data_IF_345994241669
#
_entry.id   IF_345994241669
#
_cell.length_a   1.000
_cell.length_b   1.000
_cell.length_c   1.000
_cell.angle_alpha   90.00
_cell.angle_beta   90.00
_cell.angle_gamma   90.00
#
_symmetry.space_group_name_H-M   'P 1'
#
loop_
_entity.id
_entity.type
_entity.pdbx_description
1 polymer ?
#
# COMPACT_ATOMS: atom_id res chain seq x y z
N UNK A 1 -6.18 1.30 -0.35
CA UNK A 1 -5.17 1.12 0.96
C UNK A 1 -3.50 0.86 -1.13
N UNK A 2 -2.88 1.49 -1.51
CA UNK A 2 -2.05 1.19 -2.17
C UNK A 2 -1.41 0.37 -1.86
N UNK A 3 -1.22 -1.20 -1.90
CA UNK A 3 -0.16 -1.97 -1.67
C UNK A 3 1.38 -1.35 -1.74
N UNK A 4 1.78 -1.04 -0.80
CA UNK A 4 3.23 -1.09 -0.54
C UNK A 4 3.99 -2.58 -0.93
N UNK A 5 3.30 -3.36 -1.57
CA UNK A 5 4.31 -4.42 -1.80
C UNK A 5 5.49 -3.84 -2.52
N UNK A 6 6.93 -3.91 -2.05
CA UNK A 6 7.81 -3.81 -2.51
C UNK A 6 8.00 -4.54 -4.30
N UNK A 7 7.94 -3.71 -4.96
CA UNK A 7 8.43 -4.06 -6.37
C UNK A 7 8.96 -5.25 -6.43
N UNK A 8 8.85 -6.59 -6.61
CA UNK A 8 10.00 -7.71 -6.68
C UNK A 8 11.22 -7.31 -7.32
N UNK A 9 12.53 -7.03 -6.73
CA UNK A 9 13.35 -6.84 -7.15
C UNK A 9 13.62 -8.56 -8.13
N UNK A 10 14.06 -8.60 -9.38
CA UNK A 10 14.09 -9.48 -9.71
C UNK A 10 15.14 -10.64 -9.79
N UNK A 11 14.89 -11.85 -9.60
CA UNK A 11 15.54 -12.65 -8.73
C UNK A 11 17.07 -13.18 -9.84
N UNK A 12 17.52 -12.05 -10.31
CA UNK A 12 18.66 -12.35 -11.37
C UNK A 12 19.85 -11.66 -11.05
N UNK A 13 20.46 -12.02 -9.19
CA UNK A 13 21.50 -11.41 -8.85
C UNK A 13 22.06 -12.31 -7.92
N UNK A 14 23.36 -12.89 -8.04
CA UNK A 14 23.98 -13.68 -7.17
C UNK A 14 24.83 -13.20 -6.11
N UNK A 15 24.48 -12.01 -5.57
CA UNK A 15 25.08 -11.19 -5.05
C UNK A 15 23.88 -10.14 -3.78
N UNK A 16 24.47 -9.50 -2.32
CA UNK A 16 23.39 -9.08 -1.74
C UNK A 16 23.28 -7.58 -2.21
N UNK A 17 21.82 -7.07 -1.78
CA UNK A 17 21.81 -6.11 -2.67
C UNK A 17 21.20 -5.39 -1.33
N UNK A 18 21.30 -3.76 -1.66
CA UNK A 18 20.66 -2.90 -0.58
C UNK A 18 19.60 -1.70 -1.35
N UNK A 19 18.38 -1.24 -1.21
CA UNK A 19 17.15 -0.74 -1.77
C UNK A 19 16.72 0.26 -0.86
N UNK A 20 16.40 1.41 -1.22
CA UNK A 20 15.61 2.33 -0.59
C UNK A 20 14.50 3.18 -1.99
N UNK A 21 13.32 3.34 -1.24
CA UNK A 21 12.17 3.90 -2.37
C UNK A 21 11.66 4.76 -1.35
N UNK A 22 11.08 6.04 -2.15
CA UNK A 22 10.63 7.02 -1.87
C UNK A 22 9.14 7.01 -2.28
N UNK A 23 8.19 7.06 -2.26
CA UNK A 23 6.56 6.98 -2.53
C UNK A 23 5.63 7.85 -1.89
N UNK A 24 5.00 8.48 -3.19
CA UNK A 24 3.44 9.37 -2.62
C UNK A 24 2.33 8.90 -3.24
N UNK A 25 1.37 8.82 -2.36
CA UNK A 25 -0.23 8.52 -3.19
C UNK A 25 -1.15 9.49 -3.17
N UNK A 26 -2.14 9.51 -4.08
CA UNK A 26 -2.95 10.12 -3.75
C UNK A 26 -4.71 9.57 -4.16
N UNK A 27 -5.51 9.83 -3.27
CA UNK A 27 -6.94 9.16 -3.67
C UNK A 27 -8.24 9.64 -3.34
N UNK A 28 -9.26 9.38 -3.66
CA UNK A 28 -10.38 9.98 -3.45
C UNK A 28 -11.40 9.05 -3.92
N UNK A 29 -12.48 8.36 -2.68
CA UNK A 29 -13.38 8.07 -2.70
C UNK A 29 -15.02 8.17 -3.04
N UNK A 30 -15.65 7.83 -3.15
CA UNK A 30 -17.26 8.41 -3.08
C UNK A 30 -18.20 9.01 -2.32
N UNK A 31 -16.94 8.68 -0.93
CA UNK A 31 -17.73 9.64 0.47
C UNK A 31 -17.10 11.06 0.51
N UNK A 32 -16.35 11.43 -0.12
CA UNK A 32 -15.57 12.64 -0.68
C UNK A 32 -14.59 12.76 0.15
N UNK A 33 -13.55 11.26 0.72
CA UNK A 33 -12.94 11.64 1.60
C UNK A 33 -11.25 11.55 0.48
N UNK A 34 -10.94 12.47 1.06
CA UNK A 34 -9.72 12.38 0.23
C UNK A 34 -8.47 12.28 1.31
N UNK A 35 -7.15 11.52 0.77
CA UNK A 35 -5.67 10.47 1.30
C UNK A 35 -5.14 11.31 0.47
N UNK A 36 -4.28 11.65 1.06
CA UNK A 36 -2.64 12.11 0.63
C UNK A 36 -1.69 10.76 1.72
N UNK A 37 -0.86 10.29 0.99
CA UNK A 37 0.60 9.20 1.51
C UNK A 37 1.97 9.85 1.28
N UNK A 38 2.76 9.76 2.25
CA UNK A 38 3.88 10.16 1.57
C UNK A 38 4.85 9.44 2.22
N UNK A 39 5.90 8.64 2.10
CA UNK A 39 6.73 7.75 2.65
C UNK A 39 8.36 6.93 2.25
N UNK A 40 9.21 6.54 2.80
CA UNK A 40 10.42 5.99 2.48
C UNK A 40 10.17 4.73 2.79
N UNK A 41 10.59 3.70 2.25
CA UNK A 41 11.26 2.20 2.55
C UNK A 41 12.70 2.14 2.19
N UNK A 42 13.31 1.30 2.93
CA UNK A 42 14.50 0.78 2.90
C UNK A 42 14.91 -0.28 3.01
N UNK A 43 15.27 -1.24 2.36
CA UNK A 43 15.23 -2.74 2.81
C UNK A 43 16.77 -3.59 2.30
N UNK A 44 17.02 -4.46 2.35
CA UNK A 44 18.35 -4.94 1.81
C UNK A 44 17.65 -6.93 1.37
N UNK A 45 18.36 -7.29 0.92
CA UNK A 45 18.12 -8.68 0.39
C UNK A 45 19.42 -9.89 -0.11
N UNK A 46 19.21 -10.86 -0.05
CA UNK A 46 20.36 -11.63 -0.20
C UNK A 46 19.82 -13.09 -0.87
N UNK A 47 20.81 -13.65 -2.40
CA UNK A 47 20.26 -14.86 -2.03
C UNK A 47 20.81 -16.14 -1.25
N UNK A 48 19.94 -17.00 -1.06
CA UNK A 48 19.56 -17.82 0.23
C UNK A 48 19.41 -19.39 -0.25
N UNK A 49 19.93 -20.23 -0.79
CA UNK A 49 19.71 -21.56 -1.94
C UNK A 49 18.98 -20.50 -3.30
N UNK A 50 17.91 -20.79 -3.44
CA UNK A 50 17.33 -20.62 -4.88
C UNK A 50 16.61 -19.10 -4.65
N UNK A 51 15.89 -18.96 -3.41
CA UNK A 51 15.53 -17.77 -2.95
C UNK A 51 16.35 -16.63 -2.64
N UNK A 52 15.88 -15.36 -3.28
CA UNK A 52 16.25 -14.26 -2.78
C UNK A 52 15.27 -13.95 -1.87
N UNK A 53 16.07 -13.34 0.18
CA UNK A 53 15.04 -13.19 0.83
C UNK A 53 15.59 -11.74 1.24
N UNK A 54 14.95 -11.24 1.94
CA UNK A 54 14.84 -9.71 2.63
C UNK A 54 14.36 -9.37 3.16
N UNK A 55 14.38 -7.84 4.10
CA UNK A 55 13.50 -7.24 5.11
C UNK A 55 13.99 -6.01 4.75
N UNK A 56 12.44 -5.07 5.38
CA UNK A 56 12.72 -3.82 4.96
C UNK A 56 11.92 -3.24 6.41
N UNK A 57 12.36 -1.88 6.00
CA UNK A 57 11.87 -1.15 7.63
C UNK A 57 11.38 0.51 6.92
N UNK A 58 10.55 1.08 7.09
CA UNK A 58 10.32 2.48 6.60
C UNK A 58 9.41 3.19 7.78
N UNK A 59 9.09 4.41 7.28
CA UNK A 59 7.99 5.08 7.54
C UNK A 59 7.30 5.57 6.52
N UNK A 60 5.89 6.20 7.00
CA UNK A 60 5.32 7.10 5.79
C UNK A 60 3.93 8.33 6.66
N UNK A 61 3.78 8.45 6.30
CA UNK A 61 2.61 9.83 7.07
C UNK A 61 1.56 10.06 5.87
N UNK A 62 0.86 10.03 6.93
CA UNK A 62 -0.92 9.87 5.98
C UNK A 62 -1.48 11.10 6.13
N UNK A 63 -2.10 11.85 5.59
CA UNK A 63 -3.05 12.72 5.81
C UNK A 63 -4.40 12.59 4.93
N UNK A 64 -5.83 12.91 5.93
CA UNK A 64 -6.97 12.37 5.43
C UNK A 64 -8.05 13.46 5.88
N UNK A 65 -8.97 13.80 4.90
CA UNK A 65 -10.13 14.66 4.93
C UNK A 65 -11.06 14.36 4.42
N UNK A 66 -12.08 14.70 5.16
CA UNK A 66 -13.78 14.44 4.88
C UNK A 66 -14.29 16.17 5.20
N UNK A 67 -14.21 16.63 3.93
CA UNK A 67 -14.52 18.10 3.91
C UNK A 67 -16.09 18.14 4.57
N UNK A 68 -16.95 17.33 3.70
CA UNK A 68 -18.25 17.10 4.16
C UNK A 68 -18.35 17.16 5.52
N UNK A 69 -18.18 16.55 6.19
CA UNK A 69 -18.10 16.05 7.43
C UNK A 69 -17.45 16.38 8.84
N UNK A 70 -16.27 18.28 7.84
CA UNK A 70 -15.32 18.86 8.82
C UNK A 70 -14.95 17.68 9.91
N UNK A 71 -14.20 16.65 9.05
CA UNK A 71 -13.12 15.92 9.79
C UNK A 71 -11.96 15.58 8.98
N UNK A 72 -11.20 15.61 9.88
CA UNK A 72 -9.49 15.38 9.53
C UNK A 72 -8.67 14.10 10.51
N UNK A 73 -7.99 13.54 9.44
CA UNK A 73 -7.04 12.71 10.15
C UNK A 73 -5.89 12.94 10.34
N UNK A 74 -4.87 12.39 10.98
CA UNK A 74 -3.43 12.17 10.26
C UNK A 74 -2.65 11.01 10.84
N UNK A 75 -2.05 10.49 10.35
CA UNK A 75 -1.50 9.40 10.77
C UNK A 75 0.24 9.13 10.38
N UNK A 76 0.91 8.70 11.48
CA UNK A 76 2.45 8.14 10.99
C UNK A 76 2.42 6.93 11.45
N UNK A 77 3.15 6.33 10.55
CA UNK A 77 3.44 5.07 10.64
C UNK A 77 4.40 4.28 10.18
N UNK A 78 4.80 3.40 11.10
CA UNK A 78 6.33 2.61 11.06
C UNK A 78 5.76 1.41 10.32
N UNK A 79 7.22 0.98 9.42
CA UNK A 79 6.94 -0.13 8.80
C UNK A 79 8.12 -1.43 8.77
N UNK A 80 7.87 -2.54 9.41
CA UNK A 80 8.85 -3.72 9.11
C UNK A 80 7.69 -4.21 8.33
N UNK A 81 8.83 -5.29 7.50
CA UNK A 81 8.54 -6.28 7.06
C UNK A 81 9.86 -7.23 6.09
N UNK A 82 9.31 -8.39 5.94
CA UNK A 82 10.12 -9.70 5.38
C UNK A 82 9.47 -10.04 4.30
N UNK A 83 10.44 -10.61 2.97
CA UNK A 83 9.81 -11.10 1.65
C UNK A 83 10.80 -11.82 1.06
N UNK A 84 10.25 -12.58 -0.15
CA UNK A 84 11.29 -13.48 -0.53
C UNK A 84 10.81 -13.91 -2.55
N UNK A 85 11.63 -14.65 -2.69
CA UNK A 85 11.19 -14.80 -3.86
C UNK A 85 12.15 -15.90 -4.12
N UNK A 86 11.94 -16.44 -5.19
CA UNK A 86 12.32 -17.58 -6.33
C UNK A 86 11.59 -17.38 -8.03
N UNK A 87 12.72 -17.99 -8.71
CA UNK A 87 12.40 -18.01 -10.12
C UNK A 87 12.99 -19.24 -10.35
N UNK A 88 11.92 -20.58 -11.10
CA UNK A 88 12.17 -22.29 -11.65
C UNK A 88 12.01 -22.19 -12.79
N UNK A 89 12.98 -21.45 -13.77
CA UNK A 89 12.65 -21.50 -15.31
C UNK A 89 11.51 -20.68 -15.74
N UNK A 90 10.85 -20.89 -16.16
CA UNK A 90 9.56 -20.02 -16.27
C UNK A 90 8.82 -18.94 -15.54
N UNK A 91 8.65 -20.13 -14.32
CA UNK A 91 7.61 -20.09 -12.76
C UNK A 91 8.34 -19.06 -11.57
N UNK A 92 7.90 -18.05 -11.59
CA UNK A 92 8.05 -16.93 -10.71
C UNK A 92 7.57 -17.22 -9.45
N UNK A 93 7.68 -16.86 -8.37
CA UNK A 93 7.40 -17.29 -6.66
C UNK A 93 7.48 -16.08 -5.84
N UNK A 94 6.92 -15.01 -5.50
CA UNK A 94 7.10 -13.81 -5.21
C UNK A 94 6.24 -14.27 -3.19
N UNK A 95 6.97 -13.70 -2.17
CA UNK A 95 5.97 -13.78 -1.13
C UNK A 95 6.19 -12.51 -0.08
N UNK A 96 5.62 -12.29 0.84
CA UNK A 96 6.07 -11.58 1.86
C UNK A 96 4.93 -11.02 2.71
N UNK A 97 5.59 -10.73 4.42
CA UNK A 97 4.88 -10.69 5.56
C UNK A 97 5.20 -8.86 5.90
N UNK A 98 4.55 -8.03 6.47
CA UNK A 98 4.66 -7.09 6.82
C UNK A 98 3.83 -7.10 8.24
N UNK A 99 4.21 -5.61 8.87
CA UNK A 99 3.61 -5.23 10.14
C UNK A 99 3.91 -3.91 10.34
N UNK A 100 2.52 -2.84 10.23
CA UNK A 100 2.94 -1.36 10.20
C UNK A 100 2.32 -0.92 11.51
N UNK A 101 2.81 -0.16 12.73
CA UNK A 101 2.49 0.56 13.70
C UNK A 101 1.81 2.16 13.18
N UNK A 102 0.48 2.21 13.74
CA UNK A 102 0.15 3.06 13.27
C UNK A 102 -0.42 4.23 14.80
N UNK A 103 -0.02 5.60 14.62
CA UNK A 103 0.15 6.72 15.46
C UNK A 103 -1.53 7.60 14.71
N UNK A 104 -2.53 7.64 15.30
CA UNK A 104 -3.65 8.39 14.60
C UNK A 104 -3.93 9.33 15.38
N UNK A 105 -3.88 10.70 14.78
CA UNK A 105 -4.75 11.96 15.77
C UNK A 105 -5.83 12.21 14.48
N UNK A 106 -7.60 12.21 15.03
CA UNK A 106 -8.45 12.99 14.58
C UNK A 106 -8.91 14.27 15.02
N UNK A 107 -8.89 15.19 13.78
CA UNK A 107 -10.15 16.57 14.29
C UNK A 107 -11.80 16.45 13.74
N UNK A 108 -12.31 16.73 14.83
CA UNK A 108 -13.96 17.46 13.77
C UNK A 108 -14.56 18.03 14.26
N UNK A 109 -15.26 19.28 13.74
CA UNK A 109 -15.94 19.76 14.28
C UNK A 109 -17.59 20.05 14.19
N UNK A 110 -18.03 20.27 15.23
CA UNK A 110 -19.73 20.22 15.32
C UNK A 110 -20.05 21.47 15.51
N UNK A 111 -20.84 21.96 14.50
CA UNK A 111 -21.70 23.39 14.43
C UNK A 111 -23.05 23.50 14.25
N UNK A 112 -23.68 23.39 15.04
CA UNK A 112 -25.14 23.62 14.84
C UNK A 112 -25.90 24.33 15.92
N UNK A 113 -27.14 25.05 15.57
CA UNK A 113 -27.82 25.90 16.85
C UNK A 113 -27.82 25.46 18.11
N UNK A 114 -26.83 25.95 18.68
CA UNK A 114 -26.75 26.02 20.51
C UNK A 114 -25.73 25.04 20.80
N UNK A 115 -25.00 24.19 19.60
CA UNK A 115 -23.61 23.62 19.95
C UNK A 115 -22.17 23.87 19.00
N UNK A 116 -21.24 24.57 19.39
CA UNK A 116 -20.25 24.24 18.71
C UNK A 116 -19.32 24.19 19.52
N UNK A 117 -18.66 22.54 19.12
CA UNK A 117 -17.41 22.09 19.64
C UNK A 117 -16.25 21.26 18.48
N UNK A 118 -14.81 21.53 18.84
CA UNK A 118 -13.80 21.35 18.44
C UNK A 118 -13.25 20.07 18.82
N UNK A 119 -13.68 18.90 18.49
CA UNK A 119 -13.45 17.29 19.04
C UNK A 119 -12.03 17.16 18.41
N UNK A 120 -11.42 16.18 18.91
CA UNK A 120 -9.92 15.54 19.01
C UNK A 120 -9.94 14.40 19.40
N UNK A 121 -9.42 13.74 19.10
CA UNK A 121 -8.61 12.17 19.79
C UNK A 121 -7.39 11.77 19.18
N UNK A 122 -6.62 11.10 20.07
CA UNK A 122 -5.73 10.51 19.43
C UNK A 122 -5.19 8.60 20.32
N UNK A 123 -5.08 7.82 18.93
CA UNK A 123 -5.14 6.95 19.28
C UNK A 123 -3.93 5.79 18.24
N UNK A 124 -3.77 4.66 19.05
CA UNK A 124 -2.73 3.65 18.37
C UNK A 124 -3.62 2.50 17.24
N UNK A 125 -3.03 1.96 16.12
CA UNK A 125 -3.66 0.83 15.54
C UNK A 125 -2.31 -0.02 14.94
N UNK A 126 -2.44 -1.16 14.39
CA UNK A 126 -1.48 -2.08 13.75
C UNK A 126 -2.21 -2.37 12.61
N UNK A 127 -1.78 -2.75 11.12
CA UNK A 127 -1.53 -3.29 10.34
C UNK A 127 -1.12 -4.58 9.61
N UNK A 128 -1.38 -5.92 10.02
CA UNK A 128 -1.00 -6.81 9.17
C UNK A 128 -1.36 -6.82 8.27
N UNK A 129 -0.08 -7.65 7.10
CA UNK A 129 -0.12 -7.89 5.67
C UNK A 129 0.54 -9.17 5.01
N UNK A 130 -0.22 -9.76 4.54
CA UNK A 130 0.82 -10.92 4.22
C UNK A 130 0.39 -11.23 2.41
N UNK A 131 1.04 -11.57 1.81
CA UNK A 131 0.64 -11.57 0.22
C UNK A 131 1.93 -13.19 -0.25
N UNK A 132 1.55 -13.29 -1.36
CA UNK A 132 1.74 -14.70 -2.21
C UNK A 132 1.25 -13.96 -3.45
N UNK A 133 2.32 -14.41 -4.68
CA UNK A 133 2.09 -14.16 -5.93
C UNK A 133 2.84 -14.74 -6.81
N UNK A 134 2.28 -15.90 -7.95
CA UNK A 134 2.95 -16.41 -8.77
C UNK A 134 2.76 -15.64 -9.91
N UNK A 135 3.82 -15.67 -10.83
CA UNK A 135 4.05 -15.47 -12.13
C UNK A 135 4.72 -16.69 -13.09
N UNK A 136 4.75 -16.34 -14.69
CA UNK A 136 4.90 -17.08 -15.58
C UNK A 136 5.50 -15.87 -16.66
N UNK A 137 6.90 -16.55 -16.91
CA UNK A 137 7.79 -15.40 -17.94
C UNK A 137 7.56 -15.89 -19.21
N UNK A 138 7.26 -15.57 -20.31
CA UNK A 138 7.46 -15.67 -21.78
C UNK A 138 8.31 -14.68 -22.40
N UNK A 139 9.06 -15.23 -22.67
CA UNK A 139 10.30 -14.41 -23.59
C UNK A 139 9.33 -14.29 -24.62
N UNK A 140 9.07 -13.14 -25.18
CA UNK A 140 8.54 -12.77 -26.72
C UNK A 140 9.77 -12.70 -28.17
N UNK A 141 11.03 -11.99 -27.29
CA UNK A 141 12.18 -11.62 -27.78
C UNK A 141 13.31 -11.57 -26.93
N UNK A 142 14.21 -11.37 -27.28
CA UNK A 142 15.36 -11.07 -26.62
C UNK A 142 15.40 -9.71 -25.80
N UNK A 143 14.18 -8.87 -26.27
CA UNK A 143 14.24 -7.81 -25.44
C UNK A 143 13.07 -7.16 -24.51
N UNK A 144 11.71 -8.41 -24.76
CA UNK A 144 10.74 -8.33 -24.68
C UNK A 144 10.01 -9.83 -23.74
N UNK A 145 9.69 -9.21 -22.59
CA UNK A 145 9.06 -10.41 -21.71
C UNK A 145 7.34 -10.24 -21.35
N UNK A 146 6.66 -10.96 -21.24
CA UNK A 146 5.49 -11.05 -20.71
C UNK A 146 5.68 -12.06 -19.39
N UNK A 147 4.71 -11.36 -18.42
CA UNK A 147 4.79 -12.44 -17.18
C UNK A 147 3.31 -12.37 -16.85
N UNK A 148 2.09 -12.98 -16.85
CA UNK A 148 1.04 -13.47 -16.57
C UNK A 148 1.23 -13.84 -15.00
N UNK A 149 0.33 -12.76 -14.12
CA UNK A 149 0.85 -13.19 -13.01
C UNK A 149 -0.94 -13.08 -12.18
N UNK A 150 -0.87 -14.49 -11.17
CA UNK A 150 -1.50 -14.00 -10.08
C UNK A 150 -1.62 -13.93 -8.42
N UNK A 151 -2.16 -12.83 -7.23
CA UNK A 151 -1.60 -12.84 -6.37
C UNK A 151 -3.03 -12.64 -5.46
N UNK A 152 -2.07 -13.16 -4.34
CA UNK A 152 -3.16 -13.18 -3.29
C UNK A 152 -2.89 -12.18 -2.00
N UNK A 153 -3.43 -11.33 -1.51
CA UNK A 153 -2.81 -10.62 -0.35
C UNK A 153 -4.02 -10.53 0.59
N UNK A 154 -3.89 -10.64 1.96
CA UNK A 154 -4.11 -10.39 3.46
C UNK A 154 -3.91 -9.37 4.43
N UNK A 155 -4.98 -8.47 4.48
CA UNK A 155 -4.69 -7.29 4.94
C UNK A 155 -5.62 -7.41 6.37
N UNK A 156 -4.99 -7.48 7.74
CA UNK A 156 -5.87 -6.92 8.67
C UNK A 156 -5.30 -5.67 9.25
N UNK A 157 -6.30 -4.89 9.57
CA UNK A 157 -6.44 -3.81 10.13
C UNK A 157 -6.46 -4.06 11.50
N UNK A 158 -5.91 -2.83 13.24
CA UNK A 158 -6.83 -3.23 13.95
C UNK A 158 -6.25 -1.67 14.49
N UNK A 159 -7.77 -1.53 14.91
CA UNK A 159 -7.82 0.12 15.49
C UNK A 159 -8.08 0.42 16.87
N UNK A 160 -7.23 0.81 17.87
CA UNK A 160 -7.66 1.08 19.32
C UNK A 160 -9.10 1.65 19.58
N UNK A 161 -9.32 1.73 20.43
CA UNK A 161 -10.79 2.61 21.66
C UNK A 161 -9.76 3.44 21.43
N UNK A 162 -10.87 4.77 21.26
CA UNK A 162 -11.04 5.81 21.94
C UNK A 162 -11.61 6.58 22.68
N UNK A 163 -11.06 7.50 23.27
CA UNK A 163 -12.66 9.08 23.60
C UNK A 163 -12.36 10.34 22.76
N UNK A 164 -12.93 10.97 22.28
CA UNK A 164 -12.89 12.58 21.95
C UNK A 164 -13.23 12.98 22.75
N UNK A 165 -11.68 14.23 22.75
CA UNK A 165 -12.22 15.32 23.98
C UNK A 165 -12.39 16.76 22.98
N UNK A 166 -12.97 17.67 24.07
CA UNK A 166 -13.34 19.58 23.40
C UNK A 166 -14.75 19.55 23.39
N UNK A 167 -15.53 19.01 23.67
CA UNK A 167 -17.06 19.35 23.89
C UNK A 167 -18.10 18.31 24.29
N UNK A 168 -19.18 18.90 24.15
CA UNK A 168 -20.47 18.11 24.80
C UNK A 168 -20.80 16.58 23.54
N UNK A 169 -20.24 17.15 22.37
CA UNK A 169 -20.49 16.09 21.17
C UNK A 169 -19.42 14.93 21.14
N UNK A 170 -18.72 14.89 22.14
CA UNK A 170 -17.03 13.73 22.44
C UNK A 170 -17.67 12.31 22.09
N UNK A 171 -16.84 11.27 21.12
CA UNK A 171 -17.55 10.11 20.95
C UNK A 171 -16.51 9.07 21.75
N UNK A 172 -16.93 8.30 22.51
CA UNK A 172 -16.17 6.84 22.73
C UNK A 172 -15.95 5.86 21.83
N UNK A 173 -15.31 5.51 21.17
CA UNK A 173 -15.19 4.39 19.81
C UNK A 173 -14.78 3.48 20.66
N UNK A 174 -15.14 2.21 20.56
CA UNK A 174 -14.39 0.38 20.52
C UNK A 174 -13.47 0.89 19.86
N UNK A 175 -12.76 -0.59 20.01
CA UNK A 175 -11.57 -1.13 19.29
C UNK A 175 -12.38 -1.99 17.80
N UNK A 176 -11.89 -1.92 16.86
CA UNK A 176 -12.18 -2.27 15.52
C UNK A 176 -11.15 -3.12 15.05
N UNK A 177 -11.49 -4.31 14.53
CA UNK A 177 -10.52 -5.35 13.09
C UNK A 177 -11.41 -4.75 11.95
N UNK A 178 -10.84 -4.72 10.95
CA UNK A 178 -10.85 -5.25 9.25
C UNK A 178 -10.03 -5.97 8.61
N UNK A 179 -10.61 -7.11 8.08
CA UNK A 179 -9.97 -7.95 7.57
C UNK A 179 -10.57 -8.13 6.04
N UNK A 180 -9.32 -8.24 4.83
CA UNK A 180 -9.51 -7.85 3.59
C UNK A 180 -8.68 -8.80 3.29
N UNK A 181 -9.17 -9.33 2.30
CA UNK A 181 -8.36 -10.48 1.21
C UNK A 181 -8.39 -10.13 -0.29
N UNK A 182 -7.33 -9.65 -1.00
CA UNK A 182 -7.22 -9.21 -2.07
C UNK A 182 -6.98 -10.17 -3.22
N UNK A 183 -7.50 -10.92 -4.39
CA UNK A 183 -7.05 -11.31 -5.27
C UNK A 183 -6.44 -10.51 -6.55
N UNK A 184 -5.35 -10.60 -7.31
CA UNK A 184 -5.33 -10.25 -8.73
C UNK A 184 -5.07 -10.54 -9.88
N UNK A 185 -5.57 -10.85 -10.69
CA UNK A 185 -4.96 -11.26 -11.78
C UNK A 185 -4.47 -10.28 -13.03
N UNK A 186 -3.20 -10.75 -13.16
CA UNK A 186 -2.57 -9.44 -14.26
C UNK A 186 -1.86 -9.92 -15.14
N UNK A 187 -1.25 -9.01 -16.13
CA UNK A 187 -0.29 -9.22 -17.15
C UNK A 187 0.69 -7.99 -16.76
N UNK A 188 2.08 -8.42 -16.45
CA UNK A 188 3.15 -7.70 -16.75
C UNK A 188 3.96 -8.00 -18.37
N UNK A 189 4.49 -6.52 -18.48
CA UNK A 189 5.57 -6.63 -19.73
C UNK A 189 6.57 -5.74 -19.19
N UNK A 190 7.45 -6.09 -19.47
CA UNK A 190 9.22 -5.74 -19.84
C UNK A 190 9.84 -5.43 -20.93
N UNK A 191 10.53 -4.15 -21.17
CA UNK A 191 11.06 -4.18 -22.70
C UNK A 191 12.38 -3.55 -21.86
N UNK A 192 13.46 -4.31 -22.59
CA UNK A 192 14.66 -3.74 -22.71
C UNK A 192 15.12 -2.35 -23.29
N UNK A 193 15.67 -1.22 -22.63
CA UNK A 193 15.93 -0.16 -23.79
C UNK A 193 17.35 -0.09 -23.70
N UNK A 194 17.95 0.03 -25.30
CA UNK A 194 18.84 0.44 -25.48
C UNK A 194 20.09 -0.68 -25.22
N UNK A 195 21.67 -0.06 -25.64
CA UNK A 195 22.70 -1.63 -25.50
C UNK A 195 23.91 -1.13 -25.00
N UNK A 196 25.14 -0.93 -24.18
CA UNK A 196 26.06 -0.56 -24.31
C UNK A 196 25.72 0.12 -22.47
N UNK A 197 26.13 1.53 -22.70
CA UNK A 197 26.47 1.99 -21.26
C UNK A 197 25.28 2.47 -20.75
N UNK A 198 24.22 2.55 -21.53
CA UNK A 198 22.57 2.89 -21.37
C UNK A 198 21.77 2.03 -21.69
N UNK A 199 21.61 1.43 -20.36
CA UNK A 199 21.08 0.24 -20.04
C UNK A 199 20.00 0.47 -19.32
N UNK A 200 17.96 0.47 -20.06
CA UNK A 200 16.92 0.50 -19.17
C UNK A 200 16.20 0.03 -19.33
N UNK A 201 15.09 -0.59 -18.79
CA UNK A 201 13.79 -1.55 -18.98
C UNK A 201 12.46 -0.26 -18.85
N UNK A 202 11.79 -0.43 -19.34
CA UNK A 202 10.20 -0.05 -19.71
C UNK A 202 9.67 -1.37 -18.64
N UNK A 203 8.62 -0.73 -18.26
CA UNK A 203 8.04 -1.72 -17.52
C UNK A 203 6.08 -1.36 -17.51
N UNK A 204 5.41 -2.17 -17.85
CA UNK A 204 3.87 -1.92 -17.94
C UNK A 204 3.28 -3.20 -17.30
N UNK A 205 2.38 -2.88 -16.45
CA UNK A 205 1.76 -3.96 -15.26
C UNK A 205 0.09 -3.65 -15.79
N UNK A 206 -0.61 -3.96 -15.97
CA UNK A 206 -2.35 -3.93 -15.80
C UNK A 206 -2.86 -5.23 -15.28
N UNK A 207 -4.11 -5.70 -14.82
CA UNK A 207 -5.02 -6.20 -13.77
C UNK A 207 -6.22 -5.57 -13.09
N UNK A 208 -7.10 -7.14 -12.82
CA UNK A 208 -7.71 -7.04 -12.17
C UNK A 208 -7.70 -7.27 -10.61
N UNK A 209 -8.82 -6.14 -9.59
CA UNK A 209 -8.06 -6.98 -8.66
C UNK A 209 -9.48 -6.86 -7.67
N UNK A 210 -9.84 -7.61 -6.71
CA UNK A 210 -11.16 -8.42 -6.60
C UNK A 210 -10.70 -8.38 -4.79
N UNK A 211 -11.64 -8.14 -3.95
CA UNK A 211 -11.39 -7.33 -2.78
C UNK A 211 -12.53 -8.36 -1.74
N UNK A 212 -12.26 -9.23 -0.83
CA UNK A 212 -13.25 -10.00 -0.44
C UNK A 212 -13.17 -9.85 1.03
N UNK A 213 -14.00 -10.10 2.19
CA UNK A 213 -13.90 -10.02 3.99
C UNK A 213 -14.86 -8.54 3.54
N UNK A 214 -14.12 -8.02 4.59
CA UNK A 214 -14.94 -6.95 5.44
C UNK A 214 -14.56 -5.40 4.19
N UNK A 215 -15.10 -5.61 2.87
CA UNK A 215 -15.47 -4.53 2.12
C UNK A 215 -15.53 -3.11 2.61
N UNK A 216 -16.73 -2.96 3.96
CA UNK A 216 -17.29 -2.40 4.76
C UNK A 216 -17.15 -1.92 6.20
N UNK A 217 -15.83 -1.43 6.56
CA UNK A 217 -15.50 -0.98 7.79
C UNK A 217 -16.31 -0.53 8.47
N UNK A 218 -16.31 -1.07 9.75
CA UNK A 218 -17.99 -0.33 10.96
C UNK A 218 -16.92 0.16 12.03
N UNK A 219 -17.64 0.73 13.03
CA UNK A 219 -16.71 1.67 13.94
C UNK A 219 -18.29 1.86 14.87
N UNK A 220 -18.29 1.43 16.02
CA UNK A 220 -19.04 1.78 17.67
C UNK A 220 -18.64 2.79 17.94
N UNK A 221 -19.88 3.57 18.15
CA UNK A 221 -19.65 5.14 18.65
C UNK A 221 -20.54 5.13 20.21
N UNK A 222 -20.78 5.66 20.70
CA UNK A 222 -21.25 6.40 22.12
C UNK A 222 -20.91 7.91 22.31
N UNK A 223 -22.14 8.50 22.56
CA UNK A 223 -22.15 9.65 23.52
C UNK A 223 -22.00 9.62 25.10
N UNK A 224 -21.55 10.35 25.70
CA UNK A 224 -21.07 10.26 27.29
C UNK A 224 -22.60 9.73 27.73
N UNK A 225 -23.88 10.02 27.34
CA UNK A 225 -25.22 9.90 27.53
C UNK A 225 -25.55 9.53 26.42
N UNK A 226 -26.04 7.99 26.07
CA UNK A 226 -26.59 7.66 25.21
C UNK A 226 -25.73 6.28 24.71
N UNK A 227 -27.24 5.74 24.10
CA UNK A 227 -26.50 4.24 23.57
C UNK A 227 -25.81 4.16 22.49
N UNK A 228 -25.27 2.85 22.07
CA UNK A 228 -24.04 3.21 21.31
C UNK A 228 -24.82 2.54 19.95
N UNK A 229 -23.86 3.52 18.58
CA UNK A 229 -23.99 3.08 17.49
C UNK A 229 -23.40 3.09 16.95
N UNK A 230 -23.38 2.42 15.08
CA UNK A 230 -22.57 2.11 14.48
C UNK A 230 -22.55 2.65 13.53
N UNK A 231 -21.66 3.08 12.71
CA UNK A 231 -21.21 3.65 11.73
C UNK A 231 -20.33 3.51 10.81
N UNK A 232 -20.87 2.97 9.58
CA UNK A 232 -20.02 2.50 8.48
C UNK A 232 -19.19 3.29 8.37
N UNK A 233 -17.88 3.08 7.69
CA UNK A 233 -16.72 3.70 7.46
C UNK A 233 -16.45 4.10 5.49
N UNK A 234 -15.71 4.12 5.17
CA UNK A 234 -15.65 4.71 3.58
C UNK A 234 -15.44 2.96 2.99
N UNK A 235 -16.48 2.54 2.05
CA UNK A 235 -16.14 1.02 1.82
C UNK A 235 -14.91 1.17 0.42
N UNK A 236 -14.41 -0.08 0.83
CA UNK A 236 -13.32 -0.67 0.10
C UNK A 236 -13.95 -0.98 -1.63
N UNK A 237 -13.33 -0.74 -2.54
CA UNK A 237 -14.22 -0.89 -3.31
C UNK A 237 -14.13 -2.46 -3.80
N UNK A 238 -14.47 -3.25 -4.34
CA UNK A 238 -14.53 -4.52 -4.55
C UNK A 238 -14.32 -5.03 -5.93
N UNK A 239 -14.30 -4.72 -6.29
CA UNK A 239 -13.41 -4.70 -7.98
C UNK A 239 -12.94 -3.32 -8.53
N UNK A 240 -11.93 -3.09 -8.92
CA UNK A 240 -10.63 -2.87 -9.23
C UNK A 240 -10.11 -3.17 -10.68
N UNK A 241 -9.43 -1.86 -11.36
CA UNK A 241 -8.45 -1.95 -12.15
C UNK A 241 -7.32 -1.06 -11.54
N UNK A 242 -6.07 -2.05 -12.00
CA UNK A 242 -4.78 -1.87 -11.41
C UNK A 242 -3.55 -1.89 -12.61
N UNK A 243 -3.33 -0.11 -12.63
CA UNK A 243 -2.24 0.02 -13.65
C UNK A 243 -0.98 0.25 -12.93
N UNK A 244 0.49 0.13 -13.80
CA UNK A 244 1.42 0.56 -13.15
C UNK A 244 2.29 0.44 -14.91
N UNK A 245 3.18 1.60 -14.21
CA UNK A 245 3.93 2.01 -15.54
C UNK A 245 5.40 2.57 -14.90
N UNK A 246 6.38 1.95 -15.24
CA UNK A 246 7.30 2.29 -14.72
C UNK A 246 8.95 1.83 -15.68
N UNK A 247 9.99 2.44 -15.16
CA UNK A 247 11.11 2.97 -15.82
C UNK A 247 12.39 2.57 -15.21
N UNK A 248 13.56 1.86 -15.51
CA UNK A 248 14.41 1.57 -14.29
C UNK A 248 15.81 1.91 -15.22
N UNK A 249 16.65 2.81 -14.73
CA UNK A 249 18.17 2.74 -15.28
C UNK A 249 18.99 2.56 -14.57
N UNK A 250 20.00 1.80 -15.37
CA UNK A 250 21.60 1.90 -14.30
C UNK A 250 22.37 2.71 -14.82
N UNK A 251 22.31 3.27 -13.60
CA UNK A 251 22.91 4.75 -13.48
C UNK A 251 24.88 4.98 -13.40
N UNK A 252 24.70 3.38 -12.60
CA UNK A 252 25.97 2.86 -12.94
C UNK A 252 26.20 0.85 -12.84
N UNK A 253 27.59 0.57 -12.30
CA UNK A 253 27.67 -1.07 -12.90
C UNK A 253 27.01 -1.83 -11.83
N UNK A 254 26.46 -1.13 -10.65
CA UNK A 254 25.91 -1.55 -9.79
C UNK A 254 24.58 -1.03 -8.72
N UNK A 255 24.45 -0.08 -9.52
CA UNK A 255 23.11 0.80 -8.99
C UNK A 255 22.32 1.22 -9.88
N UNK A 256 21.23 0.80 -9.71
CA UNK A 256 19.95 0.86 -10.73
C UNK A 256 18.91 2.27 -9.40
N UNK A 257 18.29 2.89 -10.47
CA UNK A 257 17.49 4.14 -10.24
C UNK A 257 15.92 3.34 -11.26
N UNK A 258 15.10 3.41 -10.80
CA UNK A 258 13.32 3.40 -10.67
C UNK A 258 13.04 4.75 -10.87
N UNK A 259 11.72 4.38 -11.66
CA UNK A 259 10.36 5.76 -11.66
C UNK A 259 9.27 4.77 -11.89
N UNK A 260 8.27 4.85 -10.81
CA UNK A 260 7.04 4.77 -11.60
C UNK A 260 6.15 5.48 -11.25
N UNK A 261 4.56 5.09 -11.90
CA UNK A 261 3.53 5.39 -11.69
C UNK A 261 2.53 3.94 -11.60
N UNK A 262 1.80 4.30 -10.44
CA UNK A 262 0.59 3.56 -9.90
C UNK A 262 -1.01 3.83 -10.62
N UNK A 263 -1.52 3.44 -10.45
CA UNK A 263 -2.89 3.60 -10.51
C UNK A 263 -3.96 2.61 -10.14
N UNK A 264 -4.82 2.95 -9.04
CA UNK A 264 -6.17 1.91 -8.76
C UNK A 264 -7.57 2.34 -8.83
N UNK A 265 -8.24 1.98 -10.22
CA UNK A 265 -9.36 2.64 -10.86
C UNK A 265 -10.97 1.80 -10.16
N UNK A 266 -11.43 2.01 -9.63
CA UNK A 266 -12.69 1.30 -9.19
C UNK A 266 -13.87 2.42 -9.56
N UNK A 267 -15.06 1.84 -9.65
CA UNK A 267 -16.80 2.92 -9.84
C UNK A 267 -16.25 3.85 -8.77
N UNK A 268 -16.22 3.63 -7.34
CA UNK A 268 -16.23 4.31 -6.18
C UNK A 268 -15.43 4.70 -5.24
N UNK A 269 -13.75 4.37 -6.07
CA UNK A 269 -12.36 4.89 -5.66
C UNK A 269 -11.64 4.97 -6.02
N UNK A 270 -10.90 5.96 -6.43
CA UNK A 270 -9.38 6.39 -6.98
C UNK A 270 -8.27 6.46 -6.10
N UNK A 271 -7.37 6.03 -6.86
CA UNK A 271 -6.04 5.90 -6.13
C UNK A 271 -4.67 5.73 -6.99
N UNK A 272 -3.71 6.91 -6.90
CA UNK A 272 -2.77 7.32 -7.60
C UNK A 272 -1.73 7.40 -7.12
N UNK A 273 -0.23 6.62 -7.52
CA UNK A 273 0.44 6.99 -6.54
C UNK A 273 2.00 6.75 -7.88
N UNK A 274 3.01 7.51 -7.13
CA UNK A 274 4.39 7.74 -7.76
C UNK A 274 5.45 7.07 -7.02
N UNK A 275 6.31 6.46 -7.61
CA UNK A 275 7.59 5.98 -6.18
C UNK A 275 9.23 6.15 -7.78
N UNK A 276 9.83 6.47 -6.58
CA UNK A 276 11.33 6.25 -7.23
C UNK A 276 11.98 5.22 -6.22
N UNK A 277 12.77 4.72 -6.81
CA UNK A 277 13.58 3.70 -6.06
C UNK A 277 14.79 3.64 -6.29
N UNK A 278 16.14 3.83 -5.69
CA UNK A 278 17.35 3.25 -6.05
C UNK A 278 17.99 1.48 -5.53
N UNK A 279 18.54 1.42 -5.93
CA UNK A 279 18.98 -0.38 -5.49
C UNK A 279 20.30 -0.40 -5.77
N UNK A 280 21.58 -0.56 -4.90
CA UNK A 280 22.81 -0.81 -5.27
C UNK A 280 23.16 -2.08 -4.94
N UNK A 281 23.80 -2.92 -5.31
CA UNK A 281 24.30 -4.53 -5.24
C UNK A 281 26.10 -4.71 -5.13
N UNK A 282 26.08 -5.31 -4.46
CA UNK A 282 27.16 -5.69 -3.88
C UNK A 282 28.13 -6.93 -4.03
#
# INVERSE_FOLDING_TARGET
>A
ATDGAPTAVAATHDGPAAWSQAFGSWGANAARLERNVGGVLIGADRPMGNWRVGALAGYSHTDAKAPDRASSGRSDNYHLGVYGGTQSGALGVRTGLAYSWHDIRTRRSVDIPGLSDSLRADYGGGTFQAFGELGYGIELNDTTRLEPYASLAYVRLHTDGYRESGGAAALTTGSANTETTFSTLGLRAEHALGSGATQGTVRATAGWRHAMGDTTPQARHAFSAGDAFTVAGAPIAQDSAVIELGVDLAVARNTRFGLSYAGQIASSAQDHGVRADLSIRF
#
